data_IF_914664731780
#
_entry.id   IF_914664731780
#
_cell.length_a   1.000
_cell.length_b   1.000
_cell.length_c   1.000
_cell.angle_alpha   90.00
_cell.angle_beta   90.00
_cell.angle_gamma   90.00
#
_symmetry.space_group_name_H-M   'P 1'
#
loop_
_entity.id
_entity.type
_entity.pdbx_description
1 polymer ?
#
# COMPACT_ATOMS: atom_id res chain seq x y z
N UNK A 1 -11.46 21.19 20.31
CA UNK A 1 -12.54 20.39 20.51
C UNK A 1 -12.22 18.91 19.65
N UNK A 2 -12.25 18.05 20.54
CA UNK A 2 -11.73 16.35 19.96
C UNK A 2 -12.96 16.46 18.88
N UNK A 3 -12.48 15.91 17.46
CA UNK A 3 -13.58 15.48 16.81
C UNK A 3 -14.03 14.25 16.93
N UNK A 4 -14.92 13.48 17.15
CA UNK A 4 -15.57 12.47 17.21
C UNK A 4 -15.02 11.19 16.27
N UNK A 5 -14.87 9.94 16.69
CA UNK A 5 -14.06 9.13 16.05
C UNK A 5 -15.51 8.57 15.04
N UNK A 6 -14.77 9.03 14.04
CA UNK A 6 -15.53 8.05 13.06
C UNK A 6 -15.69 6.81 13.17
N UNK A 7 -17.16 5.95 12.51
CA UNK A 7 -17.50 4.84 12.60
C UNK A 7 -16.09 3.91 11.81
N UNK A 8 -15.42 2.79 12.32
CA UNK A 8 -14.86 1.75 11.35
C UNK A 8 -15.39 1.63 10.02
N UNK A 9 -14.97 1.33 8.84
CA UNK A 9 -15.16 0.92 7.75
C UNK A 9 -15.84 -0.42 8.00
N UNK A 10 -17.55 -0.80 7.50
CA UNK A 10 -17.90 -1.53 7.78
C UNK A 10 -17.72 -3.09 6.58
N UNK A 11 -18.33 -4.28 7.03
CA UNK A 11 -17.83 -5.09 5.48
C UNK A 11 -18.80 -4.73 4.46
N UNK A 12 -19.71 -4.34 4.58
CA UNK A 12 -20.50 -3.74 3.10
C UNK A 12 -19.81 -2.66 2.45
N UNK A 13 -19.33 -1.63 3.18
CA UNK A 13 -18.68 -0.61 3.15
C UNK A 13 -17.04 -1.05 2.29
N UNK A 14 -16.37 -2.16 3.05
CA UNK A 14 -15.15 -2.74 2.37
C UNK A 14 -15.44 -3.72 0.89
N UNK A 15 -16.84 -4.34 0.66
CA UNK A 15 -17.35 -4.96 -0.81
C UNK A 15 -17.33 -3.68 -1.66
N UNK A 16 -18.05 -2.62 -1.18
CA UNK A 16 -18.60 -1.50 -2.17
C UNK A 16 -17.29 -0.76 -2.71
N UNK A 17 -15.98 -0.53 -1.93
CA UNK A 17 -14.85 0.10 -1.84
C UNK A 17 -14.29 -0.93 -3.07
N UNK A 18 -14.12 -2.17 -3.21
CA UNK A 18 -13.46 -2.94 -3.98
C UNK A 18 -14.44 -3.23 -5.07
N UNK A 19 -15.43 -3.39 -5.21
CA UNK A 19 -16.40 -3.27 -6.41
C UNK A 19 -16.26 -2.14 -7.56
N UNK A 20 -16.23 -1.07 -6.56
CA UNK A 20 -16.30 0.54 -7.22
C UNK A 20 -14.49 0.49 -8.05
N UNK A 21 -13.97 -0.01 -7.43
CA UNK A 21 -12.09 -0.08 -7.85
C UNK A 21 -11.95 -0.90 -9.19
N UNK A 22 -12.72 -2.13 -8.72
CA UNK A 22 -12.49 -3.17 -9.76
C UNK A 22 -13.14 -2.99 -10.82
N UNK A 23 -14.41 -3.19 -10.71
CA UNK A 23 -15.58 -3.37 -11.74
C UNK A 23 -15.90 -2.01 -12.51
N UNK A 24 -15.39 -1.17 -11.82
CA UNK A 24 -15.87 0.22 -12.14
C UNK A 24 -15.20 0.96 -12.42
N UNK A 25 -13.12 0.89 -12.13
CA UNK A 25 -11.83 1.47 -12.08
C UNK A 25 -12.37 2.74 -10.95
N UNK A 26 -12.82 3.14 -10.59
CA UNK A 26 -12.43 4.24 -9.68
C UNK A 26 -11.78 4.70 -9.01
N UNK A 27 -11.40 5.87 -9.21
CA UNK A 27 -10.20 6.14 -8.21
C UNK A 27 -10.58 6.47 -6.75
N UNK A 28 -9.81 6.32 -5.89
CA UNK A 28 -9.44 6.13 -4.34
C UNK A 28 -10.04 7.72 -3.59
N UNK A 29 -10.39 8.47 -4.81
CA UNK A 29 -11.08 10.16 -4.03
C UNK A 29 -12.63 9.88 -4.78
N UNK A 30 -12.67 9.49 -5.79
CA UNK A 30 -14.22 8.93 -6.08
C UNK A 30 -15.13 8.17 -5.34
N UNK A 31 -14.12 7.08 -4.99
CA UNK A 31 -15.15 6.22 -4.44
C UNK A 31 -15.12 6.85 -3.27
N UNK A 32 -14.44 7.50 -2.32
CA UNK A 32 -14.31 8.58 -0.89
C UNK A 32 -15.90 9.33 -0.78
N UNK A 33 -15.74 10.12 -2.61
CA UNK A 33 -17.19 10.97 -2.26
C UNK A 33 -18.34 9.83 -2.92
N UNK A 34 -18.15 8.81 -3.22
CA UNK A 34 -19.74 8.16 -3.53
C UNK A 34 -19.87 7.66 -2.02
N UNK A 35 -19.16 7.16 -0.99
CA UNK A 35 -19.56 6.27 0.04
C UNK A 35 -19.23 7.11 1.59
N UNK A 36 -19.37 8.24 0.93
CA UNK A 36 -19.11 9.46 2.11
C UNK A 36 -18.03 9.58 3.14
N UNK A 37 -16.78 8.74 2.97
CA UNK A 37 -15.43 7.90 3.11
C UNK A 37 -14.81 9.49 3.00
N UNK A 38 -13.35 9.14 3.77
CA UNK A 38 -12.32 9.87 3.62
C UNK A 38 -11.60 8.86 2.63
N UNK A 39 -10.55 10.11 1.61
CA UNK A 39 -9.71 9.18 1.22
C UNK A 39 -8.61 8.80 1.79
N UNK A 40 -8.14 9.13 2.66
CA UNK A 40 -7.18 8.09 3.76
C UNK A 40 -7.73 6.86 4.11
N UNK A 41 -8.72 6.57 4.49
CA UNK A 41 -10.11 5.00 4.55
C UNK A 41 -9.99 4.05 3.50
N UNK A 42 -10.39 4.97 2.20
CA UNK A 42 -10.02 4.21 1.12
C UNK A 42 -9.00 3.55 0.94
N UNK A 43 -7.92 4.12 0.59
CA UNK A 43 -6.68 3.55 -0.02
C UNK A 43 -6.13 3.58 1.00
N UNK A 44 -6.05 2.97 2.35
CA UNK A 44 -5.56 2.64 3.12
C UNK A 44 -6.59 0.81 3.26
N UNK A 45 -7.99 1.02 3.12
CA UNK A 45 -8.23 -0.55 2.93
C UNK A 45 -8.06 -1.23 1.55
N UNK A 46 -8.04 -0.63 0.11
CA UNK A 46 -7.58 -1.02 -0.49
C UNK A 46 -6.01 -1.38 -0.76
N UNK A 47 -5.08 -1.08 -0.20
CA UNK A 47 -3.66 -1.27 0.59
C UNK A 47 -3.74 -2.50 1.23
N UNK A 48 -5.07 -2.61 2.10
CA UNK A 48 -4.71 -4.07 2.91
C UNK A 48 -5.20 -4.85 1.90
N UNK A 49 -6.26 -4.65 1.60
CA UNK A 49 -6.84 -5.60 0.92
C UNK A 49 -6.09 -6.72 -0.63
N UNK A 50 -4.58 -5.46 -1.09
CA UNK A 50 -3.63 -6.18 -2.06
C UNK A 50 -4.94 -5.73 -3.15
N UNK A 51 -5.57 -4.40 -3.29
CA UNK A 51 -6.42 -4.02 -4.53
C UNK A 51 -5.36 -2.36 -4.61
N UNK A 52 -4.94 -2.06 -6.08
CA UNK A 52 -4.61 -1.22 -6.76
C UNK A 52 -5.19 0.14 -6.56
N UNK A 53 -4.98 1.41 -5.60
CA UNK A 53 -5.50 2.24 -5.26
C UNK A 53 -5.48 3.14 -6.52
N UNK A 54 -4.96 2.99 -7.66
CA UNK A 54 -5.87 3.22 -9.16
C UNK A 54 -4.75 3.66 -9.89
N UNK A 55 -5.10 3.56 -11.43
CA UNK A 55 -3.61 3.68 -12.34
C UNK A 55 -2.42 3.19 -13.00
N UNK A 56 -2.50 3.23 -13.78
CA UNK A 56 -0.91 2.98 -14.43
C UNK A 56 0.07 3.55 -13.90
N UNK A 57 1.35 3.76 -13.19
CA UNK A 57 1.82 5.28 -12.97
C UNK A 57 2.19 5.63 -14.13
N UNK A 58 2.13 7.19 -13.93
CA UNK A 58 2.29 7.56 -15.12
C UNK A 58 3.83 7.25 -15.98
N UNK A 59 3.72 7.46 -17.08
CA UNK A 59 5.64 7.19 -17.86
C UNK A 59 6.61 8.05 -17.05
N UNK A 60 7.86 7.30 -16.26
CA UNK A 60 8.84 8.17 -15.73
C UNK A 60 8.23 8.27 -14.60
N UNK A 61 7.36 7.76 -14.05
CA UNK A 61 7.16 7.24 -12.31
C UNK A 61 8.27 6.90 -11.91
N UNK A 62 8.90 7.71 -10.97
CA UNK A 62 9.94 6.91 -9.79
C UNK A 62 9.58 7.06 -8.34
N UNK A 63 9.48 5.59 -8.05
CA UNK A 63 9.08 5.75 -6.88
C UNK A 63 10.05 6.12 -5.59
N UNK A 64 9.28 6.91 -5.05
CA UNK A 64 9.98 7.99 -3.47
C UNK A 64 11.17 6.69 -3.31
N UNK A 65 12.31 7.03 -3.18
CA UNK A 65 13.38 6.55 -2.51
C UNK A 65 12.82 6.23 -0.90
N UNK A 66 13.45 5.22 0.04
CA UNK A 66 13.31 5.06 1.56
C UNK A 66 13.89 6.67 1.69
N UNK A 67 12.83 6.76 2.95
CA UNK A 67 13.52 8.01 3.32
C UNK A 67 14.31 8.14 4.48
N UNK A 68 15.63 8.43 4.35
CA UNK A 68 16.30 8.50 5.43
C UNK A 68 16.21 9.50 6.53
N UNK A 69 15.11 10.63 6.04
CA UNK A 69 14.68 12.05 6.90
C UNK A 69 13.29 11.79 7.76
N UNK A 70 13.78 11.84 8.82
CA UNK A 70 12.16 12.50 9.31
C UNK A 70 11.32 13.70 8.82
N UNK A 71 10.43 13.15 8.52
CA UNK A 71 9.38 14.49 7.87
C UNK A 71 7.81 14.51 8.91
N UNK A 72 7.24 16.07 8.90
CA UNK A 72 6.15 16.00 9.21
C UNK A 72 4.83 15.90 8.58
N UNK A 73 4.40 14.82 9.39
CA UNK A 73 2.49 14.48 8.95
C UNK A 73 1.87 14.96 10.03
N UNK A 74 0.27 16.15 9.13
CA UNK A 74 -0.65 16.38 10.77
C UNK A 74 0.02 17.02 12.40
N UNK A 75 1.15 17.73 11.64
CA UNK A 75 2.18 18.12 12.79
C UNK A 75 3.29 17.18 13.70
N UNK A 76 3.01 15.92 13.67
CA UNK A 76 4.07 14.93 13.93
C UNK A 76 4.69 14.51 13.44
N UNK A 77 6.18 14.69 13.84
CA UNK A 77 7.41 13.68 13.21
C UNK A 77 7.07 12.45 12.86
N UNK A 78 7.40 12.12 11.85
CA UNK A 78 7.27 10.72 11.14
C UNK A 78 8.38 10.17 10.80
N UNK A 79 9.13 9.46 11.49
CA UNK A 79 10.57 8.70 10.79
C UNK A 79 10.27 7.73 9.45
N UNK A 80 10.96 8.04 8.99
CA UNK A 80 11.20 7.44 7.66
C UNK A 80 11.52 6.25 7.38
N UNK A 81 10.97 5.32 6.32
CA UNK A 81 11.80 3.40 6.62
C UNK A 81 12.87 3.69 5.67
N UNK A 82 13.96 2.83 5.74
CA UNK A 82 14.90 2.84 5.33
C UNK A 82 15.21 1.92 4.59
N UNK A 83 16.15 1.70 3.77
CA UNK A 83 16.48 0.05 3.01
C UNK A 83 16.50 -1.02 4.03
N UNK A 84 17.36 -0.60 4.86
CA UNK A 84 17.89 -1.42 6.30
C UNK A 84 17.05 -1.93 7.21
N UNK A 85 15.49 -1.17 7.23
CA UNK A 85 14.52 -0.98 8.31
C UNK A 85 13.46 -2.04 7.17
N UNK A 86 13.51 -1.77 6.08
CA UNK A 86 12.47 -2.76 5.00
C UNK A 86 13.05 -4.17 4.74
N UNK A 87 14.42 -4.55 5.01
CA UNK A 87 14.90 -5.90 4.57
C UNK A 87 15.09 -6.32 5.80
N UNK A 88 15.00 -5.85 6.90
CA UNK A 88 14.71 -5.91 8.58
C UNK A 88 13.35 -6.58 8.42
N UNK A 89 12.61 -5.52 8.26
CA UNK A 89 11.31 -6.02 8.26
C UNK A 89 10.52 -7.49 7.69
N UNK A 90 11.44 -7.41 6.10
CA UNK A 90 10.75 -8.65 5.31
C UNK A 90 11.08 -9.68 6.41
N UNK A 91 12.80 -9.37 6.62
CA UNK A 91 13.28 -10.92 7.60
C UNK A 91 12.32 -11.36 8.81
N UNK A 92 12.32 -10.29 9.41
CA UNK A 92 11.58 -10.93 10.42
C UNK A 92 9.92 -11.65 10.47
N UNK A 93 9.06 -11.13 9.09
CA UNK A 93 7.88 -11.22 8.55
C UNK A 93 8.30 -12.68 7.78
N UNK A 94 8.84 -13.26 7.25
CA UNK A 94 9.20 -14.17 6.65
C UNK A 94 9.87 -15.83 7.82
N UNK A 95 10.09 -14.85 9.14
CA UNK A 95 10.36 -15.91 10.21
C UNK A 95 8.61 -16.13 11.09
N UNK A 96 7.80 -15.26 10.69
CA UNK A 96 6.05 -15.74 11.14
C UNK A 96 5.96 -14.63 12.24
N UNK A 97 7.14 -13.91 12.65
CA UNK A 97 6.87 -12.99 13.92
C UNK A 97 5.98 -12.01 13.33
N UNK A 98 4.86 -11.42 14.88
CA UNK A 98 3.81 -10.82 14.65
C UNK A 98 3.96 -9.07 14.38
N UNK A 99 3.63 -8.27 13.77
CA UNK A 99 4.04 -7.03 13.54
C UNK A 99 3.96 -5.94 14.94
N UNK A 100 3.56 -6.63 16.11
CA UNK A 100 3.98 -5.99 17.62
C UNK A 100 5.21 -6.74 17.94
N UNK A 101 5.94 -7.64 17.39
CA UNK A 101 7.29 -8.31 17.60
C UNK A 101 7.84 -7.29 16.84
N UNK A 102 7.83 -7.51 15.72
CA UNK A 102 8.53 -6.97 14.65
C UNK A 102 8.31 -5.32 15.15
N UNK A 103 7.73 -4.56 15.69
CA UNK A 103 7.56 -2.98 15.82
C UNK A 103 8.45 -3.14 16.99
N UNK A 104 8.30 -4.11 17.71
CA UNK A 104 9.49 -4.02 19.29
C UNK A 104 10.37 -3.80 18.80
N UNK A 105 11.32 -4.59 17.96
CA UNK A 105 12.49 -4.69 17.60
C UNK A 105 13.35 -3.85 16.67
N UNK A 106 12.06 -3.02 16.28
CA UNK A 106 12.62 -2.11 14.82
C UNK A 106 12.82 -0.79 15.69
N UNK A 107 11.82 -0.80 17.03
CA UNK A 107 11.63 0.73 17.57
C UNK A 107 10.44 1.30 16.78
N UNK A 108 9.17 0.54 16.20
CA UNK A 108 8.42 1.10 15.52
C UNK A 108 7.11 1.20 15.96
N UNK A 109 6.26 1.83 15.69
CA UNK A 109 4.42 1.71 15.84
C UNK A 109 4.14 0.27 15.06
N UNK A 110 3.06 -0.54 15.91
CA UNK A 110 3.12 -1.98 14.90
C UNK A 110 2.31 -1.64 13.70
N UNK A 111 1.30 -0.48 13.84
CA UNK A 111 0.32 0.05 12.69
C UNK A 111 1.12 0.59 11.53
N UNK A 112 2.25 1.09 11.90
CA UNK A 112 3.21 1.28 10.77
C UNK A 112 4.05 0.26 10.43
N UNK A 113 4.41 -0.77 11.00
CA UNK A 113 5.07 -2.00 10.19
C UNK A 113 3.81 -2.87 9.75
N UNK A 114 2.73 -3.17 10.05
CA UNK A 114 1.13 -3.43 8.75
C UNK A 114 1.55 -2.71 7.66
N UNK A 115 1.29 -1.23 7.60
CA UNK A 115 1.29 -0.42 6.19
C UNK A 115 2.19 -0.71 5.71
N UNK A 116 3.44 -1.30 6.32
CA UNK A 116 5.00 -1.23 5.46
C UNK A 116 4.84 -2.38 4.97
N UNK A 117 4.45 -3.56 5.60
CA UNK A 117 4.70 -4.70 4.56
C UNK A 117 3.62 -4.91 3.90
N UNK A 118 2.50 -4.25 3.54
CA UNK A 118 1.26 -4.08 2.94
C UNK A 118 1.89 -3.32 1.59
N UNK A 119 2.26 -2.44 1.97
CA UNK A 119 3.46 -1.81 0.66
C UNK A 119 4.68 -2.48 0.18
N UNK A 120 5.68 -3.13 0.87
CA UNK A 120 6.50 -4.05 0.12
C UNK A 120 5.70 -5.60 -0.68
N UNK A 121 4.69 -5.88 -0.13
CA UNK A 121 4.46 -6.99 -1.05
C UNK A 121 3.67 -6.22 -2.00
N UNK A 122 3.16 -5.10 -2.44
CA UNK A 122 1.94 -4.80 -3.57
C UNK A 122 3.69 -4.37 -4.43
N UNK A 123 4.78 -3.72 -3.69
CA UNK A 123 5.59 -3.38 -4.87
C UNK A 123 6.17 -4.54 -5.54
N UNK A 124 6.81 -5.40 -4.38
CA UNK A 124 7.04 -6.79 -5.16
C UNK A 124 6.21 -7.86 -6.29
N UNK A 125 4.88 -7.58 -5.82
CA UNK A 125 3.74 -8.05 -6.92
C UNK A 125 3.94 -7.08 -8.19
N UNK A 126 3.90 -5.84 -7.86
CA UNK A 126 4.29 -4.56 -9.31
C UNK A 126 5.31 -5.49 -10.57
N UNK A 127 6.43 -5.72 -9.45
CA UNK A 127 7.83 -6.00 -10.28
C UNK A 127 7.81 -7.02 -10.70
N UNK A 128 6.94 -8.21 -10.38
CA UNK A 128 6.50 -9.24 -10.86
C UNK A 128 5.95 -9.72 -12.03
N UNK A 129 4.45 -8.96 -12.01
CA UNK A 129 3.47 -8.09 -13.07
C UNK A 129 4.83 -7.17 -14.02
N UNK A 130 5.34 -6.49 -14.37
CA UNK A 130 6.12 -5.49 -15.17
C UNK A 130 7.03 -6.62 -15.47
N UNK A 131 7.67 -7.66 -15.10
CA UNK A 131 8.46 -8.31 -15.46
C UNK A 131 8.18 -9.57 -16.27
N UNK A 132 7.36 -10.00 -16.04
CA UNK A 132 6.35 -11.07 -16.65
C UNK A 132 5.45 -10.40 -18.55
N UNK A 133 4.98 -9.01 -18.43
CA UNK A 133 4.87 -8.24 -19.54
C UNK A 133 6.00 -7.91 -20.27
N UNK A 134 6.83 -7.64 -19.76
CA UNK A 134 8.44 -8.02 -20.71
C UNK A 134 8.74 -8.84 -21.40
N UNK A 135 8.40 -10.11 -20.13
CA UNK A 135 8.82 -11.17 -20.51
C UNK A 135 8.12 -11.70 -22.26
N UNK A 136 6.80 -11.44 -21.79
CA UNK A 136 5.50 -11.63 -22.85
C UNK A 136 6.17 -10.80 -24.36
N UNK A 137 5.96 -9.65 -23.90
CA UNK A 137 6.78 -8.65 -25.53
C UNK A 137 7.99 -9.05 -25.83
N UNK A 138 9.12 -9.96 -25.32
CA UNK A 138 9.77 -10.14 -25.90
C UNK A 138 10.47 -11.53 -26.67
N UNK A 139 9.33 -12.08 -26.54
CA UNK A 139 8.67 -13.36 -27.35
C UNK A 139 8.59 -13.40 -28.61
N UNK A 140 9.93 -13.45 -29.75
CA UNK A 140 9.61 -13.13 -31.29
C UNK A 140 8.18 -14.28 -31.72
N UNK A 141 7.62 -13.52 -32.46
CA UNK A 141 7.00 -14.42 -33.30
C UNK A 141 7.11 -15.70 -34.00
N UNK A 142 7.28 -16.70 -33.71
CA UNK A 142 7.32 -17.86 -34.44
C UNK A 142 6.13 -17.68 -35.98
N UNK A 143 6.93 -16.59 -37.23
CA UNK A 143 6.46 -16.98 -38.04
C UNK A 143 6.70 -18.10 -38.54
N UNK A 144 5.94 -18.99 -38.87
CA UNK A 144 5.87 -19.76 -39.92
C UNK A 144 5.19 -19.92 -41.37
#
# INVERSE_FOLDING_TARGET
MKSAKRPPITEEQSRQIVYMRVDRSLTAGQIAGKLGLSHGAVTWHLLKLGVEKGGVAPEGYKPKPPSLYTYTRNGYPVRGYTSEDDRQLQKLSMQGLKHSEIARQLGRKSNSVRGRLFTLARRDERREEITAAKSALAQPKQEG
#
